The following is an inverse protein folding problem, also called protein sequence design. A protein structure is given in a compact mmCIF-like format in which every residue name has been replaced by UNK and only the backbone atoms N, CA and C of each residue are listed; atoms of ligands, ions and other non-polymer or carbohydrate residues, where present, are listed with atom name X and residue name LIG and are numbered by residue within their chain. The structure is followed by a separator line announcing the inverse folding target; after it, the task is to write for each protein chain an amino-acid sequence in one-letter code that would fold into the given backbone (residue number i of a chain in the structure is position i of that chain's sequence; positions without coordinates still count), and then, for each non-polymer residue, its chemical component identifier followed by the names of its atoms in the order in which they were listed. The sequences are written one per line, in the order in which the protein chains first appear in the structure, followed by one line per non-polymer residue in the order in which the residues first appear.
data_IF_352999447594
#
_entry.id   IF_352999447594
#
_cell.length_a   1.000
_cell.length_b   1.000
_cell.length_c   1.000
_cell.angle_alpha   90.00
_cell.angle_beta   90.00
_cell.angle_gamma   90.00
#
_symmetry.space_group_name_H-M   'P 1'
#
loop_
_entity.id
_entity.type
_entity.pdbx_description
1 polymer ?
#
# COMPACT_ATOMS: atom_id res chain seq x y z
N UNK A 1 -6.74 55.32 -0.07
CA UNK A 1 -7.56 54.27 -0.46
C UNK A 1 -6.70 53.58 -1.14
N UNK A 2 -5.57 52.64 -0.50
CA UNK A 2 -4.85 51.90 -1.14
C UNK A 2 -4.41 50.64 -0.46
N UNK A 3 -5.09 50.03 0.72
CA UNK A 3 -4.67 48.86 1.17
C UNK A 3 -6.47 47.93 1.08
N UNK A 4 -6.36 47.56 -0.23
CA UNK A 4 -7.72 46.76 0.15
C UNK A 4 -7.23 45.52 -0.73
N UNK A 5 -6.08 44.86 -0.91
CA UNK A 5 -5.68 44.07 -2.13
C UNK A 5 -4.70 42.85 -1.13
N UNK A 6 -4.94 42.99 0.15
CA UNK A 6 -3.97 42.31 0.39
C UNK A 6 -5.07 41.33 1.64
N UNK A 7 -6.23 41.09 1.50
CA UNK A 7 -6.73 39.81 2.93
C UNK A 7 -7.52 38.84 2.03
N UNK A 8 -7.13 38.32 0.56
CA UNK A 8 -7.41 37.25 0.23
C UNK A 8 -6.44 36.23 -0.36
N UNK A 9 -5.56 35.75 0.42
CA UNK A 9 -4.47 34.86 0.54
C UNK A 9 -4.08 33.99 1.96
N UNK A 10 -5.10 33.91 2.88
CA UNK A 10 -4.96 33.30 4.24
C UNK A 10 -5.95 31.95 4.30
N UNK A 11 -6.97 31.49 3.42
CA UNK A 11 -8.12 30.80 3.44
C UNK A 11 -8.03 29.42 2.82
N UNK A 12 -6.79 29.30 2.31
CA UNK A 12 -6.53 27.94 1.62
C UNK A 12 -5.79 26.84 3.13
N UNK A 13 -5.74 27.12 4.48
CA UNK A 13 -4.95 25.95 5.12
C UNK A 13 -5.84 24.84 5.82
N UNK A 14 -7.07 24.59 5.53
CA UNK A 14 -7.78 23.60 6.60
C UNK A 14 -8.59 22.59 5.91
N UNK A 15 -7.74 21.75 5.85
CA UNK A 15 -8.04 19.86 4.73
C UNK A 15 -6.96 18.91 5.86
N UNK A 16 -7.22 19.41 7.23
CA UNK A 16 -6.58 18.34 8.30
C UNK A 16 -7.65 17.48 8.07
N UNK A 17 -8.04 16.31 7.02
CA UNK A 17 -8.52 15.56 7.42
C UNK A 17 -7.88 14.41 7.96
N UNK A 18 -8.15 14.44 9.99
CA UNK A 18 -7.60 13.53 10.79
C UNK A 18 -8.65 12.34 10.77
N UNK A 19 -8.31 11.21 9.64
CA UNK A 19 -9.27 10.22 9.26
C UNK A 19 -7.99 9.53 10.09
N UNK A 20 -9.25 9.29 10.92
CA UNK A 20 -8.71 8.26 12.68
C UNK A 20 -7.73 7.39 11.70
N UNK A 21 -6.73 6.95 11.96
CA UNK A 21 -5.83 5.96 11.77
C UNK A 21 -6.54 4.54 11.71
N UNK A 22 -7.21 4.37 10.88
CA UNK A 22 -7.85 3.09 10.70
C UNK A 22 -6.74 1.79 10.58
N UNK A 23 -6.42 0.69 11.63
CA UNK A 23 -5.93 -0.36 11.68
C UNK A 23 -6.31 -1.22 10.61
N UNK A 24 -5.57 -1.64 9.72
CA UNK A 24 -5.38 -2.68 8.26
C UNK A 24 -6.20 -3.87 9.13
N UNK A 25 -6.92 -4.26 8.08
CA UNK A 25 -8.03 -5.53 8.05
C UNK A 25 -7.39 -6.48 8.16
N UNK A 26 -6.03 -6.48 7.62
CA UNK A 26 -5.47 -7.89 7.64
C UNK A 26 -3.94 -7.77 9.00
N UNK A 27 -3.96 -8.76 9.76
CA UNK A 27 -2.81 -8.54 11.20
C UNK A 27 -1.60 -8.17 10.31
N UNK A 28 -1.13 -7.49 10.91
CA UNK A 28 0.34 -7.11 10.80
C UNK A 28 1.42 -7.88 10.31
N UNK A 29 1.24 -9.04 10.87
CA UNK A 29 2.61 -10.13 11.07
C UNK A 29 1.70 -10.82 9.60
N UNK A 30 0.83 -11.33 9.02
CA UNK A 30 0.29 -11.90 8.00
C UNK A 30 0.36 -11.00 6.81
N UNK A 31 0.20 -9.32 6.90
CA UNK A 31 0.26 -8.69 6.16
C UNK A 31 1.77 -8.83 5.44
N UNK A 32 2.76 -8.62 6.32
CA UNK A 32 4.30 -9.12 5.52
C UNK A 32 4.44 -9.83 5.35
N UNK A 33 4.11 -11.06 5.34
CA UNK A 33 3.93 -12.37 4.93
C UNK A 33 3.45 -12.21 3.10
N UNK A 34 2.41 -11.79 3.22
CA UNK A 34 1.98 -11.16 2.36
C UNK A 34 2.25 -10.34 0.94
N UNK A 35 2.95 -9.57 1.67
CA UNK A 35 3.77 -8.51 0.99
C UNK A 35 4.51 -9.02 0.59
N UNK A 36 5.43 -9.72 1.37
CA UNK A 36 6.72 -10.58 0.70
C UNK A 36 6.36 -11.51 -0.77
N UNK A 37 5.58 -12.23 -0.73
CA UNK A 37 5.23 -13.24 -1.76
C UNK A 37 4.73 -11.76 -2.86
N UNK A 38 3.58 -11.02 -2.69
CA UNK A 38 3.64 -10.11 -3.70
C UNK A 38 4.78 -9.46 -4.03
N UNK A 39 5.90 -8.81 -3.02
CA UNK A 39 7.06 -8.52 -3.84
C UNK A 39 7.73 -9.54 -5.47
N UNK A 40 7.65 -11.06 -4.73
CA UNK A 40 8.53 -12.13 -5.54
C UNK A 40 7.29 -12.07 -6.43
N UNK A 41 5.74 -11.91 -6.30
CA UNK A 41 5.41 -11.97 -7.74
C UNK A 41 5.46 -10.80 -8.80
N UNK A 42 5.69 -9.59 -8.61
CA UNK A 42 6.17 -8.67 -8.95
C UNK A 42 7.19 -8.71 -10.48
N UNK A 43 8.21 -9.43 -9.60
CA UNK A 43 9.34 -9.98 -10.62
C UNK A 43 9.14 -10.84 -12.13
N UNK A 44 8.26 -11.67 -11.57
CA UNK A 44 7.38 -12.33 -12.78
C UNK A 44 6.87 -11.90 -13.85
N UNK A 45 5.51 -10.53 -12.94
CA UNK A 45 4.55 -9.97 -13.71
C UNK A 45 5.80 -8.79 -14.50
N UNK A 46 6.99 -8.72 -13.66
CA UNK A 46 8.05 -7.38 -14.60
C UNK A 46 8.05 -7.83 -15.56
N UNK A 47 8.83 -9.35 -15.74
CA UNK A 47 9.03 -9.99 -16.80
C UNK A 47 8.17 -10.77 -17.91
N UNK A 48 6.75 -10.48 -18.26
CA UNK A 48 5.91 -10.63 -18.80
C UNK A 48 5.96 -9.55 -19.73
N UNK A 49 5.98 -10.38 -21.45
CA UNK A 49 5.44 -9.57 -22.37
C UNK A 49 4.08 -8.55 -22.10
N UNK A 50 4.22 -6.91 -22.07
CA UNK A 50 3.77 -6.48 -22.21
C UNK A 50 2.14 -6.34 -22.60
N UNK A 51 2.01 -6.87 -23.47
CA UNK A 51 0.41 -8.01 -24.40
C UNK A 51 -0.06 -8.21 -23.11
N UNK A 52 0.15 -9.40 -22.06
CA UNK A 52 -0.02 -10.47 -21.48
C UNK A 52 0.15 -9.78 -19.73
N UNK A 53 0.83 -8.68 -19.65
CA UNK A 53 1.03 -8.44 -18.02
C UNK A 53 -0.13 -7.95 -17.08
N UNK A 54 -0.94 -7.52 -17.98
CA UNK A 54 -2.27 -7.26 -16.84
C UNK A 54 -3.19 -9.04 -16.40
N UNK A 55 -3.10 -9.74 -17.31
CA UNK A 55 -3.11 -11.36 -17.10
C UNK A 55 -2.40 -11.84 -16.66
N UNK A 56 -1.30 -11.92 -16.70
CA UNK A 56 0.00 -12.12 -15.75
C UNK A 56 -0.28 -11.85 -14.22
N UNK A 57 -0.63 -10.82 -14.10
CA UNK A 57 -0.95 -10.07 -13.07
C UNK A 57 -1.81 -10.35 -12.82
N UNK A 58 -3.21 -10.68 -12.68
CA UNK A 58 -4.84 -10.79 -12.38
C UNK A 58 -4.39 -12.60 -11.88
N UNK A 59 -3.29 -13.28 -12.54
CA UNK A 59 -2.69 -14.42 -11.75
C UNK A 59 -1.89 -14.66 -11.02
N UNK A 60 -1.07 -14.23 -10.58
CA UNK A 60 -0.29 -14.27 -9.81
C UNK A 60 -0.95 -13.45 -8.39
N UNK A 61 -1.15 -12.66 -8.52
CA UNK A 61 -1.63 -11.91 -7.54
C UNK A 61 -3.12 -12.35 -7.10
N UNK A 62 -3.81 -13.20 -7.59
CA UNK A 62 -4.54 -14.46 -7.23
C UNK A 62 -4.55 -15.60 -6.87
N UNK A 63 -2.92 -16.28 -7.65
CA UNK A 63 -2.88 -16.72 -6.48
C UNK A 63 -2.52 -16.69 -5.65
N UNK A 64 -1.10 -15.70 -5.35
CA UNK A 64 -0.43 -15.07 -3.73
C UNK A 64 -2.15 -14.63 -2.58
N UNK A 65 -2.58 -14.34 -3.17
CA UNK A 65 -3.89 -13.86 -2.47
C UNK A 65 -4.53 -15.46 -1.55
N UNK A 66 -5.22 -16.30 -2.83
CA UNK A 66 -5.48 -17.65 -2.68
C UNK A 66 -4.45 -18.50 -1.18
N UNK A 67 -3.47 -18.44 -1.42
CA UNK A 67 -2.20 -19.30 -0.84
C UNK A 67 -2.50 -18.47 1.07
N UNK A 68 -2.61 -17.20 0.91
CA UNK A 68 -2.54 -16.32 2.14
C UNK A 68 -4.18 -16.00 2.52
N UNK A 69 -4.95 -17.37 1.95
CA UNK A 69 -6.61 -16.63 2.22
C UNK A 69 -7.12 -15.09 2.69
N UNK A 70 -6.92 -14.48 1.81
CA UNK A 70 -7.20 -13.36 1.44
C UNK A 70 -8.24 -12.68 0.67
N UNK A 71 -8.77 -11.58 0.94
CA UNK A 71 -9.26 -11.17 0.12
C UNK A 71 -9.18 -10.26 -0.45
N UNK A 72 -9.32 -9.93 -1.84
CA UNK A 72 -8.76 -8.59 -2.90
C UNK A 72 -9.01 -7.36 -1.79
N UNK A 73 -10.09 -7.27 -1.35
CA UNK A 73 -10.36 -5.85 -0.55
C UNK A 73 -9.83 -5.85 0.66
N UNK A 74 -10.12 -7.42 1.78
CA UNK A 74 -9.22 -6.81 2.46
C UNK A 74 -7.96 -6.11 2.59
N UNK A 75 -7.02 -6.78 1.25
CA UNK A 75 -5.85 -6.50 1.21
C UNK A 75 -5.64 -4.77 0.89
N UNK A 76 -6.70 -4.35 -0.03
CA UNK A 76 -7.06 -3.10 -0.72
C UNK A 76 -7.36 -2.17 0.97
N UNK A 77 -7.79 -2.50 1.33
CA UNK A 77 -8.79 -1.75 2.80
C UNK A 77 -6.86 -1.79 3.51
N UNK A 78 -6.33 -2.55 3.75
CA UNK A 78 -5.17 -2.68 4.61
C UNK A 78 -3.75 -1.94 3.69
N UNK A 79 -3.95 -1.72 2.73
CA UNK A 79 -3.03 -1.09 1.83
C UNK A 79 -3.27 0.62 2.39
N UNK A 80 -4.60 0.55 2.33
CA UNK A 80 -5.08 2.22 2.27
C UNK A 80 -4.98 2.79 3.92
N UNK A 81 -4.98 1.49 4.92
CA UNK A 81 -5.37 2.06 6.61
C UNK A 81 -3.55 2.03 6.24
N UNK A 82 -2.83 1.56 5.87
CA UNK A 82 -1.13 1.91 6.28
C UNK A 82 -0.78 2.95 5.68
N UNK A 83 -1.20 3.54 4.33
CA UNK A 83 -0.87 4.52 3.79
C UNK A 83 -1.11 5.90 4.51
N UNK A 84 -2.34 5.70 5.66
CA UNK A 84 -2.68 6.78 6.44
C UNK A 84 -1.63 7.14 7.49
N UNK A 85 -0.97 5.94 7.96
CA UNK A 85 0.16 6.32 9.18
C UNK A 85 1.36 6.05 8.40
N UNK A 86 2.33 6.82 8.00
CA UNK A 86 3.62 6.58 7.52
C UNK A 86 4.61 6.26 8.48
N UNK A 87 4.68 6.42 10.07
CA UNK A 87 5.18 5.40 10.79
C UNK A 87 4.78 4.22 11.04
N UNK A 88 3.60 3.51 10.67
CA UNK A 88 3.24 2.09 10.54
C UNK A 88 3.55 1.42 9.12
N UNK A 89 3.77 2.47 8.44
CA UNK A 89 3.96 1.36 6.89
C UNK A 89 5.34 1.63 6.66
N UNK A 90 5.86 2.23 7.05
CA UNK A 90 7.74 2.08 7.27
C UNK A 90 7.95 0.86 7.89
N UNK A 91 7.38 0.45 9.05
CA UNK A 91 7.80 -0.45 9.94
C UNK A 91 6.94 -1.59 9.36
N UNK A 92 6.30 -1.81 8.81
CA UNK A 92 5.43 -3.00 7.97
C UNK A 92 7.07 -2.98 6.74
N UNK A 93 6.86 -1.85 5.90
CA UNK A 93 8.22 -2.31 5.15
C UNK A 93 9.49 -2.87 5.34
N UNK A 94 10.36 -2.30 6.88
CA UNK A 94 11.15 -2.49 7.35
C UNK A 94 11.10 -4.27 7.67
N UNK A 95 10.19 -4.89 8.21
CA UNK A 95 9.92 -6.35 8.34
C UNK A 95 9.84 -7.23 6.97
N UNK A 96 9.05 -6.29 6.06
CA UNK A 96 9.10 -7.10 4.47
C UNK A 96 10.76 -7.31 4.12
N UNK A 97 11.37 -6.07 4.30
CA UNK A 97 12.40 -6.31 3.72
C UNK A 97 13.46 -7.13 4.59
N UNK A 98 13.55 -7.24 6.02
CA UNK A 98 13.90 -8.23 6.51
C UNK A 98 14.02 -9.52 5.93
N UNK A 99 12.58 -9.76 5.60
CA UNK A 99 12.50 -11.47 5.34
C UNK A 99 12.58 -11.45 4.25
N UNK A 100 12.69 -10.68 2.97
CA UNK A 100 13.67 -10.66 1.78
C UNK A 100 14.69 -10.89 1.75
N UNK A 101 15.49 -10.15 2.81
CA UNK A 101 16.67 -10.64 2.58
C UNK A 101 16.97 -11.79 3.64
N UNK A 102 16.66 -12.26 4.32
CA UNK A 102 16.62 -13.86 5.06
C UNK A 102 16.37 -15.01 4.04
N UNK A 103 15.90 -14.39 2.69
CA UNK A 103 15.71 -15.55 1.46
C UNK A 103 16.64 -15.56 0.18
N UNK A 104 17.46 -14.63 0.53
CA UNK A 104 18.79 -14.64 -0.29
C UNK A 104 19.97 -15.54 -0.06
#
# INVERSE_FOLDING_TARGET
MKYFIFSVLCFLGISCGKDGSKAPVIPESKLVSLLVDVHIAEVAIQDAPAAAKDSVAALWYGYVFKQHNVQKEDFEQSIKALRSDPKRIGKVYEKVQEELDKRK
#
